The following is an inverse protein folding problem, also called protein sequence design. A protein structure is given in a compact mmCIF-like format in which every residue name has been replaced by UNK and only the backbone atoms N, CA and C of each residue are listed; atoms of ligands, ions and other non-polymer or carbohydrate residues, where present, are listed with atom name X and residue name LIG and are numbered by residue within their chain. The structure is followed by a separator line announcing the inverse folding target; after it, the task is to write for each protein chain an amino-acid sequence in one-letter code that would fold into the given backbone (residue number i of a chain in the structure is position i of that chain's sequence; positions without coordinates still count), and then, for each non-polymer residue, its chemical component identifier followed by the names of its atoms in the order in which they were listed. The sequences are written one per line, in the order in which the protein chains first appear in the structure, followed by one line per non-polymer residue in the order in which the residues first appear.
data_IF_226502749182
#
_entry.id   IF_226502749182
#
_cell.length_a   1.000
_cell.length_b   1.000
_cell.length_c   1.000
_cell.angle_alpha   90.00
_cell.angle_beta   90.00
_cell.angle_gamma   90.00
#
_symmetry.space_group_name_H-M   'P 1'
#
loop_
_entity.id
_entity.type
_entity.pdbx_description
1 polymer ?
#
# COMPACT_ATOMS: atom_id res chain seq x y z
N UNK A 1 45.67 -2.10 2.15
CA UNK A 1 45.26 -1.07 2.66
C UNK A 1 44.62 -0.26 1.56
N UNK A 2 43.57 -0.84 0.96
CA UNK A 2 42.61 -0.80 0.23
C UNK A 2 41.33 -0.05 0.58
N UNK A 3 41.51 1.42 0.50
CA UNK A 3 40.52 2.51 0.44
C UNK A 3 39.13 2.32 0.34
N UNK A 4 37.89 1.82 1.12
CA UNK A 4 36.83 1.47 0.89
C UNK A 4 35.96 2.43 1.16
N UNK A 5 36.52 3.76 0.84
CA UNK A 5 35.46 5.22 1.03
C UNK A 5 36.19 5.95 0.03
N UNK A 6 34.89 6.05 -1.08
CA UNK A 6 35.35 7.57 -1.95
C UNK A 6 35.65 7.04 -3.64
N UNK A 7 35.01 5.80 -4.02
CA UNK A 7 34.83 6.01 -5.44
C UNK A 7 33.45 7.03 -5.65
N UNK A 8 33.37 8.16 -5.47
CA UNK A 8 32.08 8.76 -6.20
C UNK A 8 31.40 8.06 -7.00
N UNK A 9 30.14 8.24 -6.70
CA UNK A 9 29.24 7.08 -7.67
C UNK A 9 29.24 7.74 -9.23
N UNK A 10 29.17 6.85 -10.26
CA UNK A 10 29.01 7.46 -11.27
C UNK A 10 27.93 8.05 -11.99
N UNK A 11 28.07 9.21 -12.62
CA UNK A 11 26.93 10.60 -12.63
C UNK A 11 26.23 9.88 -13.12
N UNK A 12 25.18 9.72 -12.14
CA UNK A 12 23.89 9.18 -13.11
C UNK A 12 23.38 10.30 -13.73
N UNK A 13 22.66 9.88 -15.01
CA UNK A 13 22.29 10.85 -15.83
C UNK A 13 21.20 12.16 -14.82
N UNK A 14 21.46 13.11 -15.05
CA UNK A 14 20.75 14.26 -14.56
C UNK A 14 19.08 13.85 -14.00
N UNK A 15 18.88 13.76 -13.12
CA UNK A 15 17.72 13.20 -12.74
C UNK A 15 16.69 14.33 -13.97
N UNK A 16 15.88 13.45 -14.76
CA UNK A 16 15.30 14.11 -15.96
C UNK A 16 14.00 14.24 -15.75
N UNK A 17 13.13 15.12 -15.67
CA UNK A 17 11.76 15.61 -15.89
C UNK A 17 10.75 14.40 -15.96
N UNK A 18 11.31 13.79 -17.13
CA UNK A 18 10.19 12.59 -17.86
C UNK A 18 10.25 11.30 -16.98
N UNK A 19 11.43 11.24 -16.53
CA UNK A 19 11.76 9.85 -15.15
C UNK A 19 10.80 10.28 -14.14
N UNK A 20 10.99 11.40 -13.61
CA UNK A 20 9.92 12.00 -12.09
C UNK A 20 8.40 11.96 -12.55
N UNK A 21 8.41 12.34 -13.93
CA UNK A 21 6.62 12.24 -14.44
C UNK A 21 6.20 10.99 -14.19
N UNK A 22 7.27 10.25 -14.74
CA UNK A 22 6.62 8.87 -14.89
C UNK A 22 6.41 7.84 -13.36
N UNK A 23 7.45 8.07 -12.47
CA UNK A 23 7.49 7.71 -11.37
C UNK A 23 6.26 8.36 -10.84
N UNK A 24 5.92 9.62 -10.58
CA UNK A 24 4.88 10.21 -10.30
C UNK A 24 3.01 9.15 -10.93
N UNK A 25 2.90 8.48 -12.35
CA UNK A 25 2.19 8.09 -12.70
C UNK A 25 2.12 7.10 -12.28
N UNK A 26 3.24 6.35 -12.20
CA UNK A 26 3.33 5.01 -11.54
C UNK A 26 2.88 5.04 -9.87
N UNK A 27 3.32 5.44 -9.17
CA UNK A 27 2.66 5.84 -7.79
C UNK A 27 1.58 6.11 -8.03
N UNK A 28 0.51 6.93 -8.56
CA UNK A 28 -1.02 7.06 -8.52
C UNK A 28 -1.53 5.96 -9.07
N UNK A 29 -1.09 5.08 -10.04
CA UNK A 29 -1.96 3.65 -10.25
C UNK A 29 -1.20 2.39 -9.64
N UNK A 30 -0.20 2.39 -8.99
CA UNK A 30 0.09 1.43 -7.70
C UNK A 30 -0.93 1.96 -6.48
N UNK A 31 -1.22 3.01 -6.26
CA UNK A 31 -2.56 3.91 -5.30
C UNK A 31 -3.43 2.94 -5.49
N UNK A 32 -3.69 3.43 -6.65
CA UNK A 32 -5.62 3.05 -7.63
C UNK A 32 -5.25 1.29 -6.93
N UNK A 33 -4.28 1.08 -7.75
CA UNK A 33 -4.41 -0.31 -7.64
C UNK A 33 -4.50 -1.22 -6.16
N UNK A 34 -3.53 -0.86 -5.28
CA UNK A 34 -3.94 -1.19 -3.76
C UNK A 34 -5.31 -0.87 -3.18
N UNK A 35 -5.92 0.20 -3.23
CA UNK A 35 -7.08 0.66 -2.52
C UNK A 35 -8.11 -0.32 -3.11
N UNK A 36 -8.28 -0.75 -4.90
CA UNK A 36 -8.93 -1.65 -5.07
C UNK A 36 -8.98 -2.75 -4.43
N UNK A 37 -7.50 -3.50 -4.40
CA UNK A 37 -7.57 -4.61 -3.76
C UNK A 37 -8.00 -4.81 -2.15
N UNK A 38 -7.78 -3.94 -1.39
CA UNK A 38 -8.44 -3.72 -0.35
C UNK A 38 -10.01 -3.55 -0.28
N UNK A 39 -10.41 -3.09 -1.13
CA UNK A 39 -12.01 -2.73 -1.19
C UNK A 39 -12.73 -3.95 -1.34
N UNK A 40 -12.27 -4.94 -2.12
CA UNK A 40 -12.73 -6.15 -2.07
C UNK A 40 -12.57 -7.49 -1.39
N UNK A 41 -11.04 -7.04 -0.49
CA UNK A 41 -10.92 -7.92 0.85
C UNK A 41 -11.92 -7.62 1.74
N UNK A 42 -12.32 -6.49 1.66
CA UNK A 42 -13.35 -5.52 3.16
C UNK A 42 -14.58 -5.98 3.16
N UNK A 43 -15.10 -5.80 1.53
CA UNK A 43 -16.08 -6.15 0.71
C UNK A 43 -16.43 -8.11 1.33
N UNK A 44 -15.23 -8.74 0.99
CA UNK A 44 -15.16 -10.40 1.47
C UNK A 44 -15.52 -10.59 3.55
N UNK A 45 -14.87 -9.66 3.93
CA UNK A 45 -15.13 -10.00 5.09
C UNK A 45 -16.13 -8.94 5.94
N UNK A 46 -16.82 -7.89 5.32
CA UNK A 46 -18.23 -7.39 5.14
C UNK A 46 -19.44 -9.04 4.84
N UNK A 47 -19.42 -9.72 4.10
CA UNK A 47 -20.32 -10.72 3.39
C UNK A 47 -19.82 -12.15 4.18
N UNK A 48 -18.60 -12.59 5.32
CA UNK A 48 -18.44 -13.09 6.00
C UNK A 48 -18.89 -13.10 7.41
N UNK A 49 -18.92 -11.83 7.88
CA UNK A 49 -19.24 -11.54 8.58
C UNK A 49 -21.29 -11.13 8.88
N UNK A 50 -21.56 -11.08 7.94
CA UNK A 50 -23.35 -11.01 7.46
C UNK A 50 -23.16 -12.62 7.66
N UNK A 51 -23.02 -13.28 7.34
CA UNK A 51 -23.48 -15.07 7.65
C UNK A 51 -23.16 -15.50 8.91
N UNK A 52 -22.01 -14.80 9.28
CA UNK A 52 -21.96 -15.54 10.85
C UNK A 52 -22.20 -14.83 12.45
N UNK A 53 -23.13 -15.80 13.03
CA UNK A 53 -23.64 -15.46 14.32
C UNK A 53 -22.81 -14.84 14.88
N UNK A 54 -23.38 -14.24 16.08
CA UNK A 54 -22.52 -13.22 17.05
C UNK A 54 -21.69 -13.98 17.69
N UNK A 55 -20.44 -13.93 18.17
CA UNK A 55 -19.29 -14.50 19.02
C UNK A 55 -18.16 -14.69 18.84
N UNK A 56 -17.41 -15.52 19.11
CA UNK A 56 -15.62 -14.86 19.19
C UNK A 56 -15.02 -15.02 17.56
N UNK A 57 -15.59 -15.93 16.78
CA UNK A 57 -15.29 -16.20 15.94
C UNK A 57 -16.01 -14.78 14.85
N UNK A 58 -17.20 -14.23 14.84
CA UNK A 58 -17.02 -13.18 14.41
C UNK A 58 -16.27 -11.58 14.67
N UNK A 59 -15.94 -11.75 16.10
CA UNK A 59 -15.16 -10.80 16.61
C UNK A 59 -13.85 -10.79 15.98
N UNK A 60 -13.36 -11.93 15.90
CA UNK A 60 -12.25 -12.04 15.09
C UNK A 60 -11.78 -11.72 13.58
N UNK A 61 -12.95 -12.07 13.01
CA UNK A 61 -13.07 -11.73 12.07
C UNK A 61 -13.28 -10.04 11.59
N UNK A 62 -14.01 -9.33 12.52
CA UNK A 62 -14.02 -7.93 12.35
C UNK A 62 -12.83 -7.36 13.00
N UNK A 63 -11.67 -7.48 13.40
CA UNK A 63 -10.55 -7.28 14.37
C UNK A 63 -9.84 -7.55 12.82
N UNK A 64 -9.55 -8.62 11.88
CA UNK A 64 -9.13 -8.42 10.67
C UNK A 64 -9.67 -7.57 9.75
N UNK A 65 -10.51 -7.43 9.59
CA UNK A 65 -11.11 -5.88 8.48
C UNK A 65 -11.13 -4.90 8.78
N UNK A 66 -10.81 -4.15 10.73
CA UNK A 66 -10.80 -3.30 11.05
C UNK A 66 -9.34 -2.79 10.62
N UNK A 67 -8.01 -4.06 10.54
CA UNK A 67 -6.50 -3.78 10.19
C UNK A 67 -6.70 -3.26 8.62
N UNK A 68 -7.66 -4.16 7.61
CA UNK A 68 -7.64 -3.44 6.10
C UNK A 68 -7.69 -2.18 6.13
N UNK A 69 -9.06 -1.91 7.09
CA UNK A 69 -9.33 -0.41 7.13
C UNK A 69 -8.81 0.38 7.08
N UNK A 70 -7.97 0.79 8.57
CA UNK A 70 -6.67 0.82 8.87
C UNK A 70 -5.70 1.25 7.55
N UNK A 71 -5.28 0.16 7.08
CA UNK A 71 -4.42 0.39 6.14
C UNK A 71 -5.00 1.01 4.83
N UNK A 72 -6.35 0.67 4.09
CA UNK A 72 -7.06 1.58 3.38
C UNK A 72 -6.67 2.80 3.54
N UNK A 73 -7.08 3.62 4.63
CA UNK A 73 -7.09 4.62 5.18
C UNK A 73 -5.44 5.50 5.52
N UNK A 74 -4.71 4.30 5.89
CA UNK A 74 -2.60 5.10 5.70
C UNK A 74 -2.82 5.15 4.31
N UNK A 75 -2.95 4.17 3.45
CA UNK A 75 -3.05 4.63 2.05
C UNK A 75 -3.03 5.56 1.32
N UNK A 76 -4.58 6.13 1.85
CA UNK A 76 -5.14 6.89 1.00
C UNK A 76 -4.76 8.39 1.93
N UNK A 77 -4.10 8.61 3.04
CA UNK A 77 -3.62 9.76 3.47
C UNK A 77 -2.21 10.31 3.55
N UNK A 78 -1.27 8.86 3.16
CA UNK A 78 0.33 9.05 2.56
C UNK A 78 0.33 9.48 1.34
N UNK A 79 -0.86 9.51 0.26
CA UNK A 79 -0.83 10.20 -0.99
C UNK A 79 -1.55 11.21 -1.25
N UNK A 80 -1.37 12.11 -0.35
CA UNK A 80 -1.61 13.54 -0.35
C UNK A 80 -0.59 14.26 0.52
#
# INVERSE_FOLDING_TARGET
MNRIFGRGKPQQPAPNMSDMISKVDERGDNIEKKIGKLDVELKKYKDQMAKMREGPAKNAVKQKALRVLKQKKNVRTTSW
#
